data_IF_547094776830
#
_entry.id   IF_547094776830
#
_cell.length_a   1.000
_cell.length_b   1.000
_cell.length_c   1.000
_cell.angle_alpha   90.00
_cell.angle_beta   90.00
_cell.angle_gamma   90.00
#
_symmetry.space_group_name_H-M   'P 1'
#
loop_
_entity.id
_entity.type
_entity.pdbx_description
1 polymer ?
#
# COMPACT_ATOMS: atom_id res chain seq x y z
N UNK A 1 -56.34 3.21 -3.57
CA UNK A 1 -56.14 2.27 -2.85
C UNK A 1 -54.96 1.47 -3.20
N UNK A 2 -53.87 1.77 -2.69
CA UNK A 2 -53.03 0.77 -2.32
C UNK A 2 -51.86 0.88 -3.53
N UNK A 3 -50.83 1.93 -3.10
CA UNK A 3 -49.23 1.85 -3.53
C UNK A 3 -48.52 0.78 -2.81
N UNK A 4 -47.56 -0.56 -3.12
CA UNK A 4 -47.24 -1.63 -1.78
C UNK A 4 -46.43 -1.01 -2.15
N UNK A 5 -45.56 -0.96 -0.26
CA UNK A 5 -44.41 -0.82 0.27
C UNK A 5 -43.24 -1.66 -0.21
N UNK A 6 -41.73 -0.63 0.59
CA UNK A 6 -41.01 -1.28 1.04
C UNK A 6 -39.52 -2.05 -0.02
N UNK A 7 -38.80 -1.06 -0.38
CA UNK A 7 -37.45 -1.94 0.05
C UNK A 7 -36.52 -2.34 -0.85
N UNK A 8 -35.60 -1.63 -1.32
CA UNK A 8 -34.13 -1.96 -1.49
C UNK A 8 -33.12 -1.28 -0.79
N UNK A 9 -32.51 -1.75 -0.21
CA UNK A 9 -31.52 -1.68 1.01
C UNK A 9 -30.57 -1.29 0.35
N UNK A 10 -29.78 -0.17 0.19
CA UNK A 10 -28.77 0.31 -0.48
C UNK A 10 -27.02 -0.72 0.24
N UNK A 11 -26.76 -1.48 -0.94
CA UNK A 11 -25.74 -2.35 -0.50
C UNK A 11 -24.44 -1.59 -0.74
N UNK A 12 -24.34 -0.52 0.10
CA UNK A 12 -23.33 0.26 -0.18
C UNK A 12 -21.99 0.58 0.97
N UNK A 13 -21.75 -1.26 1.38
CA UNK A 13 -20.84 -1.12 2.20
C UNK A 13 -19.29 -1.96 1.56
N UNK A 14 -20.02 -2.91 0.62
CA UNK A 14 -18.41 -4.10 0.34
C UNK A 14 -18.30 -2.97 -1.01
N UNK A 15 -18.60 -2.27 -1.85
CA UNK A 15 -18.03 -1.58 -3.10
C UNK A 15 -17.09 -0.46 -2.19
N UNK A 16 -17.50 0.50 -1.09
CA UNK A 16 -16.61 1.43 -0.71
C UNK A 16 -14.90 0.50 -0.23
N UNK A 17 -15.16 -0.68 0.77
CA UNK A 17 -14.14 -1.01 0.96
C UNK A 17 -13.52 -1.72 -0.17
N UNK A 18 -13.92 -2.55 -0.97
CA UNK A 18 -12.95 -3.14 -2.48
C UNK A 18 -12.21 -2.05 -3.03
N UNK A 19 -13.17 -1.07 -3.03
CA UNK A 19 -12.46 -0.03 -3.85
C UNK A 19 -11.14 1.16 -3.61
N UNK A 20 -11.14 0.99 -2.17
CA UNK A 20 -10.39 1.54 -1.35
C UNK A 20 -9.25 0.54 -1.62
N UNK A 21 -9.83 -0.60 -1.29
CA UNK A 21 -7.98 -1.34 -1.35
C UNK A 21 -7.59 -1.94 -2.68
N UNK A 22 -8.54 -1.64 -3.85
CA UNK A 22 -8.17 -1.28 -5.49
C UNK A 22 -7.29 0.16 -5.57
N UNK A 23 -7.60 0.89 -4.60
CA UNK A 23 -6.77 2.56 -4.86
C UNK A 23 -5.74 2.16 -3.97
N UNK A 24 -5.75 1.33 -2.98
CA UNK A 24 -4.43 1.23 -2.44
C UNK A 24 -3.09 1.09 -3.69
N UNK A 25 -3.29 -0.40 -3.71
CA UNK A 25 -2.64 -1.39 -4.59
C UNK A 25 -2.43 -0.43 -6.37
N UNK A 26 -3.71 0.43 -6.97
CA UNK A 26 -3.08 1.55 -7.94
C UNK A 26 -1.72 2.32 -7.39
N UNK A 27 -2.04 3.08 -6.13
CA UNK A 27 -1.16 4.01 -4.84
C UNK A 27 0.18 3.69 -5.44
N UNK A 28 0.52 2.10 -4.93
CA UNK A 28 1.17 1.22 -4.55
C UNK A 28 2.35 0.82 -5.46
N UNK A 29 1.90 2.10 -6.81
CA UNK A 29 2.55 1.67 -7.87
C UNK A 29 3.18 0.25 -8.46
N UNK A 30 2.38 -0.63 -8.76
CA UNK A 30 3.06 -2.18 -8.93
C UNK A 30 4.09 -2.76 -9.66
N UNK A 31 4.14 -1.23 -10.74
CA UNK A 31 5.75 -2.10 -11.72
C UNK A 31 6.65 -1.53 -11.04
N UNK A 32 6.54 -0.74 -10.10
CA UNK A 32 8.16 -0.36 -9.44
C UNK A 32 7.84 -0.76 -7.72
N UNK A 33 7.78 -2.12 -7.67
CA UNK A 33 7.42 -2.85 -6.45
C UNK A 33 9.12 -3.05 -6.21
N UNK A 34 9.68 -3.88 -7.20
CA UNK A 34 10.61 -4.41 -6.99
C UNK A 34 12.36 -3.04 -7.29
N UNK A 35 12.15 -2.23 -7.18
CA UNK A 35 12.60 -1.03 -6.61
C UNK A 35 12.96 -1.32 -5.30
N UNK A 36 11.88 -1.18 -4.40
CA UNK A 36 11.85 -0.86 -3.23
C UNK A 36 12.16 -2.66 -2.33
N UNK A 37 11.63 -3.48 -3.11
CA UNK A 37 11.60 -4.84 -2.62
C UNK A 37 13.34 -5.78 -3.34
N UNK A 38 13.76 -5.25 -4.15
CA UNK A 38 14.75 -6.07 -4.74
C UNK A 38 15.99 -6.05 -4.01
N UNK A 39 16.36 -4.59 -3.32
CA UNK A 39 17.26 -4.97 -2.58
C UNK A 39 17.56 -4.92 -1.41
N UNK A 40 15.86 -5.40 -0.84
CA UNK A 40 15.77 -6.11 0.91
C UNK A 40 15.85 -7.41 0.34
N UNK A 41 15.47 -8.12 -1.17
CA UNK A 41 15.56 -9.51 -1.10
C UNK A 41 16.80 -9.89 -1.11
N UNK A 42 18.16 -8.92 -1.64
CA UNK A 42 19.60 -9.07 -2.27
C UNK A 42 19.80 -9.44 -0.69
N UNK A 43 19.27 -8.56 0.26
CA UNK A 43 20.05 -8.29 1.54
C UNK A 43 19.73 -9.31 2.87
N UNK A 44 18.69 -9.98 2.42
CA UNK A 44 17.81 -11.25 3.34
C UNK A 44 18.43 -12.26 3.00
N UNK A 45 18.73 -12.73 1.32
CA UNK A 45 19.52 -13.76 0.63
C UNK A 45 20.68 -13.88 0.74
N UNK A 46 21.52 -12.96 1.21
CA UNK A 46 23.01 -12.41 1.85
C UNK A 46 23.06 -13.14 2.79
N UNK A 47 21.72 -12.67 3.95
CA UNK A 47 22.19 -12.91 5.17
C UNK A 47 21.55 -14.24 5.93
N UNK A 48 20.67 -14.93 5.25
CA UNK A 48 20.69 -16.30 5.27
C UNK A 48 21.40 -17.62 4.91
N UNK A 49 21.87 -18.25 5.91
CA UNK A 49 22.46 -19.49 5.59
C UNK A 49 22.24 -20.66 5.04
N UNK A 50 20.53 -20.87 5.23
CA UNK A 50 19.91 -21.85 4.32
C UNK A 50 18.99 -21.04 3.54
N UNK A 51 18.33 -22.16 2.45
CA UNK A 51 17.24 -21.95 1.71
C UNK A 51 16.14 -21.57 2.17
N UNK A 52 16.01 -22.66 3.02
CA UNK A 52 14.66 -22.88 3.83
C UNK A 52 14.25 -21.37 5.03
N UNK A 53 15.16 -21.10 4.95
CA UNK A 53 14.82 -19.29 5.87
C UNK A 53 14.41 -18.34 4.95
N UNK A 54 14.72 -18.01 3.92
CA UNK A 54 13.97 -17.59 3.08
C UNK A 54 12.38 -17.60 3.27
N UNK A 55 11.90 -18.77 3.57
CA UNK A 55 10.27 -18.58 3.73
C UNK A 55 9.78 -18.95 4.96
N UNK A 56 10.57 -18.44 6.02
CA UNK A 56 10.41 -17.91 7.34
C UNK A 56 9.21 -17.21 7.22
N UNK A 57 8.15 -17.13 8.19
CA UNK A 57 7.30 -16.05 8.77
C UNK A 57 7.75 -14.80 8.76
N UNK A 58 8.63 -14.50 9.35
CA UNK A 58 9.75 -12.94 8.97
C UNK A 58 10.00 -12.29 7.87
N UNK A 59 10.86 -13.53 6.85
CA UNK A 59 11.02 -12.98 5.71
C UNK A 59 10.07 -12.98 5.39
N UNK A 60 9.15 -13.89 4.93
CA UNK A 60 7.50 -13.61 4.22
C UNK A 60 6.78 -11.94 4.88
N UNK A 61 6.90 -11.88 6.12
CA UNK A 61 6.41 -10.54 6.03
C UNK A 61 6.90 -9.34 6.06
N UNK A 62 8.42 -9.07 6.21
CA UNK A 62 9.21 -8.47 5.23
C UNK A 62 8.58 -8.63 3.51
N UNK A 63 8.46 -9.57 3.10
CA UNK A 63 8.62 -8.99 1.75
C UNK A 63 7.02 -8.75 1.31
N UNK A 64 6.30 -9.38 1.73
CA UNK A 64 4.80 -8.69 2.01
C UNK A 64 4.90 -6.94 2.34
N UNK A 65 5.56 -6.62 3.28
CA UNK A 65 5.65 -5.14 3.65
C UNK A 65 6.67 -4.03 2.55
N UNK A 66 7.34 -5.06 2.07
CA UNK A 66 8.28 -3.93 0.98
C UNK A 66 7.76 -3.73 -0.39
N UNK A 67 6.57 -4.98 -0.37
CA UNK A 67 5.92 -4.84 -1.84
C UNK A 67 4.75 -4.06 -1.84
N UNK A 68 4.41 -4.01 -0.55
CA UNK A 68 2.76 -3.11 -0.77
C UNK A 68 2.41 -2.21 0.42
N UNK A 69 2.51 -2.39 1.42
CA UNK A 69 2.70 -1.24 2.39
C UNK A 69 3.97 -0.25 2.38
N UNK A 70 4.89 -0.46 2.18
CA UNK A 70 6.10 0.41 2.13
C UNK A 70 5.98 1.37 0.89
N UNK A 71 5.64 0.91 -0.24
CA UNK A 71 4.98 1.41 -1.51
C UNK A 71 3.99 2.09 -1.40
N UNK A 72 3.04 1.78 -0.66
CA UNK A 72 2.02 2.79 -0.59
C UNK A 72 2.38 4.02 0.83
N UNK A 73 3.22 3.73 1.49
CA UNK A 73 3.79 4.63 1.97
C UNK A 73 4.35 5.93 1.32
N UNK A 74 5.58 5.69 0.29
CA UNK A 74 6.57 6.17 -0.43
C UNK A 74 5.74 6.99 -1.41
N UNK A 75 4.57 6.41 -1.73
CA UNK A 75 3.84 7.16 -3.08
C UNK A 75 3.15 7.82 -2.21
N UNK A 76 2.21 7.55 -1.47
CA UNK A 76 1.49 7.96 -0.66
C UNK A 76 1.71 9.31 -0.30
N UNK A 77 3.16 9.42 0.99
CA UNK A 77 3.67 10.91 1.27
C UNK A 77 3.79 11.33 -0.17
N UNK A 78 4.90 10.90 -1.01
CA UNK A 78 4.79 11.99 -2.56
C UNK A 78 3.66 12.15 -2.88
N UNK A 79 2.41 11.75 -3.66
CA UNK A 79 1.37 12.14 -4.00
C UNK A 79 0.20 13.38 -3.01
N UNK A 80 0.80 13.02 -1.89
CA UNK A 80 0.40 14.20 -0.81
C UNK A 80 1.21 15.52 -0.91
N UNK A 81 2.51 15.30 -1.29
CA UNK A 81 3.10 17.17 -1.34
C UNK A 81 3.66 16.93 -2.55
N UNK A 82 3.00 16.44 -3.70
CA UNK A 82 2.52 16.92 -5.26
C UNK A 82 1.61 17.20 -6.04
N UNK A 83 0.25 17.28 -4.94
CA UNK A 83 -1.00 17.35 -5.22
C UNK A 83 -1.42 18.61 -5.80
N UNK A 84 -0.70 19.86 -5.14
CA UNK A 84 -0.96 20.67 -5.83
C UNK A 84 -0.17 21.53 -6.84
N UNK A 85 0.74 20.39 -7.44
CA UNK A 85 1.72 20.24 -8.54
C UNK A 85 0.77 19.87 -9.74
N UNK A 86 0.24 18.28 -9.43
CA UNK A 86 -0.24 17.70 -10.19
C UNK A 86 -1.92 18.43 -10.68
N UNK A 87 -2.30 18.79 -10.30
CA UNK A 87 -3.91 19.90 -10.50
C UNK A 87 -3.55 20.37 -11.86
N UNK A 88 -2.25 21.05 -11.99
CA UNK A 88 -1.77 21.82 -13.47
C UNK A 88 -1.11 20.80 -14.49
N UNK A 89 -1.21 19.75 -13.85
CA UNK A 89 -0.02 18.88 -15.07
C UNK A 89 -1.16 17.94 -16.15
N UNK A 90 -1.01 18.51 -17.44
CA UNK A 90 -1.45 18.04 -18.04
C UNK A 90 -1.44 16.57 -18.92
N UNK A 91 -0.33 16.55 -18.54
CA UNK A 91 0.24 14.93 -18.50
C UNK A 91 -0.25 13.69 -17.69
N UNK A 92 -1.19 14.15 -16.75
CA UNK A 92 -1.75 13.37 -15.85
C UNK A 92 -2.98 13.00 -16.17
N UNK A 93 -4.09 12.82 -17.23
CA UNK A 93 -5.53 12.51 -17.49
C UNK A 93 -5.93 11.20 -17.91
N UNK A 94 -4.18 10.25 -18.03
CA UNK A 94 -4.54 8.93 -18.65
C UNK A 94 -4.31 7.54 -17.62
N UNK A 95 -3.65 8.05 -16.81
CA UNK A 95 -2.88 6.73 -16.19
C UNK A 95 -2.57 6.52 -14.06
N UNK A 96 -2.70 7.58 -13.41
CA UNK A 96 -2.33 7.90 -12.38
C UNK A 96 -3.28 8.06 -11.64
N UNK A 97 -4.07 7.37 -10.20
CA UNK A 97 -5.46 7.22 -9.75
C UNK A 97 -5.21 8.86 -9.14
N UNK A 98 -5.47 9.78 -9.31
CA UNK A 98 -5.70 10.91 -8.84
C UNK A 98 -5.86 10.96 -7.28
N UNK A 99 -4.69 11.64 -6.69
CA UNK A 99 -4.90 11.92 -4.72
C UNK A 99 -6.30 11.75 -4.14
N UNK A 100 -7.06 11.04 -3.75
CA UNK A 100 -8.17 11.70 -3.28
C UNK A 100 -7.39 12.15 -1.64
N UNK A 101 -7.93 13.23 -1.67
CA UNK A 101 -7.57 13.58 -0.24
C UNK A 101 -8.23 13.28 0.50
N UNK A 102 -8.43 12.44 1.18
CA UNK A 102 -9.14 11.42 1.82
C UNK A 102 -8.30 11.01 2.83
N UNK A 103 -9.05 11.13 4.35
CA UNK A 103 -8.47 11.17 5.78
C UNK A 103 -8.59 9.68 5.72
N UNK A 104 -8.73 8.62 5.42
CA UNK A 104 -8.73 6.70 5.25
C UNK A 104 -6.98 6.85 4.40
N UNK A 105 -6.81 7.37 3.55
CA UNK A 105 -5.93 7.40 2.39
C UNK A 105 -5.01 8.05 3.78
N UNK A 106 -4.54 9.38 4.40
CA UNK A 106 -3.49 9.62 4.86
C UNK A 106 -3.62 8.57 6.32
N UNK A 107 -4.56 8.13 6.80
CA UNK A 107 -4.69 7.26 7.59
C UNK A 107 -3.71 5.96 7.32
N UNK A 108 -4.36 5.48 5.82
CA UNK A 108 -3.24 4.51 5.62
C UNK A 108 -1.97 4.37 5.35
N UNK A 109 -1.57 5.53 5.27
CA UNK A 109 -0.07 5.99 4.71
C UNK A 109 0.78 5.82 6.17
N UNK A 110 0.13 6.38 7.13
CA UNK A 110 0.93 6.84 8.52
C UNK A 110 0.50 5.68 9.06
N UNK A 111 -0.55 4.55 8.75
CA UNK A 111 -0.42 2.64 9.25
C UNK A 111 1.09 2.32 8.63
N UNK A 112 0.79 2.25 7.37
CA UNK A 112 2.34 2.05 6.47
C UNK A 112 3.76 2.25 6.92
N UNK A 113 3.83 3.37 6.91
CA UNK A 113 5.01 4.14 7.92
C UNK A 113 5.06 3.38 9.47
N UNK A 114 4.22 2.95 10.31
CA UNK A 114 4.12 2.40 11.50
C UNK A 114 4.53 1.60 11.82
N UNK A 115 4.18 0.38 10.60
CA UNK A 115 4.25 -0.88 10.17
C UNK A 115 5.84 -1.53 10.07
N UNK A 116 6.52 -0.25 9.04
CA UNK A 116 7.92 0.21 8.52
C UNK A 116 8.76 0.11 10.14
N UNK A 117 8.18 0.41 11.01
CA UNK A 117 8.92 1.03 12.31
C UNK A 117 8.94 -0.21 12.78
N UNK A 118 7.75 -1.35 12.53
CA UNK A 118 7.40 -2.48 13.67
C UNK A 118 8.62 -3.59 13.00
N UNK A 119 8.92 -3.30 11.66
CA UNK A 119 9.61 -4.49 11.37
C UNK A 119 11.25 -4.29 12.35
N UNK A 120 11.82 -3.07 12.44
CA UNK A 120 13.13 -3.22 13.05
C UNK A 120 13.00 -3.78 14.44
N UNK A 121 11.61 -4.24 14.96
CA UNK A 121 11.98 -5.22 16.92
C UNK A 121 11.47 -6.75 15.98
N UNK A 122 11.48 -7.05 15.28
CA UNK A 122 11.33 -8.29 14.35
C UNK A 122 12.70 -8.58 13.66
N UNK A 123 13.63 -7.64 13.07
CA UNK A 123 14.57 -8.12 12.60
C UNK A 123 15.81 -8.48 13.34
N UNK A 124 16.73 -9.26 13.15
CA UNK A 124 17.77 -9.52 13.95
C UNK A 124 18.81 -8.37 14.22
N UNK A 125 19.18 -8.20 15.37
CA UNK A 125 20.37 -7.35 15.67
C UNK A 125 21.60 -8.09 15.05
N UNK A 126 22.39 -7.35 14.37
CA UNK A 126 23.69 -7.76 14.00
C UNK A 126 24.64 -7.34 14.99
N UNK A 127 25.70 -8.51 15.58
CA UNK A 127 26.43 -8.41 16.49
C UNK A 127 27.29 -8.12 15.81
#
# INVERSE_FOLDING_TARGET
MTDPDTSTVPDGSRGGVTDFLRYLLVLSRPRFWLYLAGPVAVGVTYGVADVSELFTPVTVALAGYFLVPANVYLYGVNDAFDADIDEVNPKKEDREARWRGDRLVALAVVAAGVIGIATFAVTPRVA
#
